data_IF_773263730100
#
_entry.id   IF_773263730100
#
_cell.length_a   1.000
_cell.length_b   1.000
_cell.length_c   1.000
_cell.angle_alpha   90.00
_cell.angle_beta   90.00
_cell.angle_gamma   90.00
#
_symmetry.space_group_name_H-M   'P 1'
#
loop_
_entity.id
_entity.type
_entity.pdbx_description
1 polymer ?
#
# COMPACT_ATOMS: atom_id res chain seq x y z
N UNK A 1 12.29 -16.12 -29.51
CA UNK A 1 12.27 -17.72 -29.04
C UNK A 1 10.86 -18.17 -28.40
N UNK A 2 10.45 -19.35 -28.79
CA UNK A 2 9.25 -20.39 -28.26
C UNK A 2 9.62 -20.92 -26.75
N UNK A 3 8.27 -20.75 -25.89
CA UNK A 3 8.86 -21.40 -24.75
C UNK A 3 8.60 -23.15 -25.17
N UNK A 4 9.12 -24.09 -24.66
CA UNK A 4 9.10 -25.94 -25.12
C UNK A 4 7.69 -26.11 -24.82
N UNK A 5 6.77 -27.25 -25.25
CA UNK A 5 6.00 -27.51 -24.93
C UNK A 5 6.19 -28.10 -23.47
N UNK A 6 7.43 -29.10 -23.55
CA UNK A 6 7.70 -29.40 -22.50
C UNK A 6 7.93 -28.66 -20.97
N UNK A 7 8.43 -27.43 -21.20
CA UNK A 7 7.96 -26.36 -20.07
C UNK A 7 7.10 -26.01 -19.92
N UNK A 8 5.88 -25.83 -21.13
CA UNK A 8 4.57 -25.28 -20.46
C UNK A 8 3.93 -26.56 -19.74
N UNK A 9 4.23 -27.46 -20.31
CA UNK A 9 3.56 -28.98 -19.39
C UNK A 9 4.34 -29.04 -17.80
N UNK A 10 5.34 -28.91 -17.64
CA UNK A 10 5.43 -28.71 -16.49
C UNK A 10 5.25 -27.39 -15.45
N UNK A 11 4.29 -26.37 -16.32
CA UNK A 11 4.13 -25.12 -15.44
C UNK A 11 2.51 -25.34 -15.61
N UNK A 12 1.96 -26.40 -16.21
CA UNK A 12 0.43 -26.77 -15.55
C UNK A 12 0.46 -27.41 -15.07
N UNK A 13 1.68 -28.83 -14.60
CA UNK A 13 1.79 -29.71 -13.64
C UNK A 13 2.39 -28.89 -12.33
N UNK A 14 2.89 -27.42 -12.32
CA UNK A 14 2.99 -27.25 -11.29
C UNK A 14 1.94 -26.42 -10.20
N UNK A 15 1.65 -25.53 -11.49
CA UNK A 15 0.05 -24.65 -11.23
C UNK A 15 -0.83 -25.91 -10.35
N UNK A 16 -0.94 -27.35 -10.66
CA UNK A 16 -2.01 -28.08 -10.33
C UNK A 16 -1.08 -28.83 -8.70
N UNK A 17 0.02 -28.60 -8.81
CA UNK A 17 0.38 -28.84 -7.58
C UNK A 17 0.25 -27.85 -6.49
N UNK A 18 0.88 -27.00 -6.78
CA UNK A 18 0.06 -25.67 -5.78
C UNK A 18 -1.17 -25.70 -5.40
N UNK A 19 -2.09 -25.53 -6.18
CA UNK A 19 -3.65 -25.67 -5.88
C UNK A 19 -3.97 -27.07 -4.96
N UNK A 20 -3.39 -28.13 -5.30
CA UNK A 20 -4.03 -29.56 -4.46
C UNK A 20 -3.29 -29.11 -2.90
N UNK A 21 -1.89 -28.28 -3.00
CA UNK A 21 -1.04 -28.24 -1.58
C UNK A 21 -2.00 -26.87 -1.28
N UNK A 22 -2.14 -25.97 -1.73
CA UNK A 22 -3.57 -24.91 -1.18
C UNK A 22 -4.48 -25.27 -0.52
N UNK A 23 -5.80 -26.31 -1.97
CA UNK A 23 -6.56 -26.99 -0.99
C UNK A 23 -6.66 -27.72 0.57
N UNK A 24 -5.32 -28.39 0.52
CA UNK A 24 -4.86 -29.96 2.06
C UNK A 24 -4.63 -28.94 2.88
N UNK A 25 -4.25 -27.55 2.66
CA UNK A 25 -3.41 -26.73 3.72
C UNK A 25 -4.47 -25.67 4.40
N UNK A 26 -5.48 -24.62 3.38
CA UNK A 26 -6.28 -24.17 3.98
C UNK A 26 -7.91 -24.50 4.36
N UNK A 27 -7.73 -26.06 4.50
CA UNK A 27 -9.08 -26.33 4.22
C UNK A 27 -9.96 -26.06 5.12
N UNK A 28 -11.12 -25.10 5.42
CA UNK A 28 -11.87 -24.74 6.46
C UNK A 28 -11.90 -22.76 6.37
N UNK A 29 -10.28 -22.40 5.79
CA UNK A 29 -10.83 -21.08 6.00
C UNK A 29 -10.50 -20.45 4.56
N UNK A 30 -11.65 -20.50 4.03
CA UNK A 30 -12.03 -19.98 2.53
C UNK A 30 -11.67 -18.75 2.26
N UNK A 31 -11.56 -17.96 3.12
CA UNK A 31 -10.87 -17.04 2.84
C UNK A 31 -9.79 -16.45 2.38
N UNK A 32 -8.61 -17.23 3.44
CA UNK A 32 -7.30 -17.57 3.14
C UNK A 32 -7.10 -18.37 1.64
N UNK A 33 -7.96 -19.31 1.27
CA UNK A 33 -7.81 -20.17 0.60
C UNK A 33 -7.78 -19.28 -1.13
N UNK A 34 -9.30 -18.28 -0.71
CA UNK A 34 -9.69 -17.94 -1.81
C UNK A 34 -8.77 -16.85 -2.62
N UNK A 35 -8.16 -15.91 -1.79
CA UNK A 35 -6.96 -14.95 -1.81
C UNK A 35 -5.77 -15.67 -2.42
N UNK A 36 -5.75 -16.54 -1.60
CA UNK A 36 -4.10 -17.58 -2.17
C UNK A 36 -4.61 -18.03 -3.58
N UNK A 37 -5.51 -18.34 -3.86
CA UNK A 37 -5.98 -19.07 -5.06
C UNK A 37 -6.01 -18.16 -6.37
N UNK A 38 -6.50 -16.73 -5.90
CA UNK A 38 -6.30 -15.15 -6.53
C UNK A 38 -5.37 -15.25 -7.26
N UNK A 39 -3.97 -14.61 -6.05
CA UNK A 39 -2.92 -14.71 -6.35
C UNK A 39 -1.79 -15.62 -7.01
N UNK A 40 -2.19 -17.01 -7.03
CA UNK A 40 -1.62 -17.79 -7.99
C UNK A 40 -1.89 -17.66 -9.25
N UNK A 41 -3.38 -17.40 -9.33
CA UNK A 41 -4.13 -17.32 -11.06
C UNK A 41 -3.19 -15.91 -11.47
N UNK A 42 -3.01 -14.89 -10.74
CA UNK A 42 -2.55 -14.02 -11.45
C UNK A 42 -1.28 -13.63 -11.86
N UNK A 43 -0.66 -14.34 -10.94
CA UNK A 43 1.12 -14.89 -11.32
C UNK A 43 1.36 -15.97 -12.00
N UNK A 44 0.40 -16.80 -12.12
CA UNK A 44 0.60 -17.48 -13.65
C UNK A 44 0.00 -16.90 -14.74
N UNK A 45 -0.75 -16.11 -14.66
CA UNK A 45 -1.51 -15.20 -16.01
C UNK A 45 -0.45 -13.76 -16.49
N UNK A 46 0.15 -13.43 -15.56
CA UNK A 46 1.69 -12.35 -15.51
C UNK A 46 2.41 -13.45 -16.14
N UNK A 47 3.28 -14.92 -15.92
CA UNK A 47 3.85 -15.67 -16.14
C UNK A 47 3.42 -15.65 -17.82
N UNK A 48 2.52 -15.87 -18.19
CA UNK A 48 2.27 -16.34 -19.65
C UNK A 48 2.67 -15.58 -20.71
N UNK A 49 3.20 -13.77 -20.29
CA UNK A 49 3.27 -13.02 -21.12
C UNK A 49 4.86 -12.78 -21.11
N UNK A 50 5.57 -13.41 -20.70
CA UNK A 50 7.28 -13.87 -20.50
C UNK A 50 7.57 -14.58 -21.57
N UNK A 51 8.85 -13.79 -22.68
CA UNK A 51 9.02 -14.79 -23.84
C UNK A 51 10.63 -15.18 -23.64
N UNK A 52 11.46 -15.02 -22.41
CA UNK A 52 12.43 -15.49 -21.72
C UNK A 52 12.45 -16.59 -21.34
N UNK A 53 13.42 -17.44 -21.51
CA UNK A 53 13.28 -19.00 -21.17
C UNK A 53 14.01 -19.58 -20.12
N UNK A 54 14.90 -18.28 -19.80
CA UNK A 54 15.44 -18.17 -18.07
C UNK A 54 14.47 -18.42 -17.36
N UNK A 55 13.55 -17.19 -17.41
CA UNK A 55 13.11 -16.36 -16.04
C UNK A 55 11.60 -16.92 -16.15
N UNK A 56 11.36 -17.72 -17.44
CA UNK A 56 9.99 -18.60 -17.37
C UNK A 56 10.37 -19.96 -16.45
N UNK A 57 11.81 -20.71 -16.45
CA UNK A 57 12.01 -21.96 -15.72
C UNK A 57 12.03 -21.74 -14.43
N UNK A 58 12.58 -19.98 -14.15
CA UNK A 58 12.72 -19.82 -12.43
C UNK A 58 11.76 -19.52 -11.50
N UNK A 59 10.27 -18.90 -12.54
CA UNK A 59 9.26 -18.78 -12.26
C UNK A 59 8.30 -20.05 -12.09
N UNK A 60 8.82 -21.30 -12.65
CA UNK A 60 8.40 -22.47 -12.82
C UNK A 60 8.73 -23.79 -11.30
N UNK A 61 9.98 -23.11 -11.11
CA UNK A 61 10.46 -23.78 -10.05
C UNK A 61 9.91 -23.06 -8.32
N UNK A 62 9.69 -21.40 -8.98
CA UNK A 62 9.40 -20.88 -8.02
C UNK A 62 7.80 -21.47 -7.17
N UNK A 63 6.80 -21.75 -8.44
CA UNK A 63 5.95 -22.91 -8.14
C UNK A 63 6.00 -23.42 -7.41
N UNK A 64 6.86 -24.77 -7.95
CA UNK A 64 7.13 -25.57 -6.94
C UNK A 64 7.44 -26.19 -5.95
N UNK A 65 8.51 -24.91 -5.12
CA UNK A 65 9.26 -24.62 -4.28
C UNK A 65 8.39 -24.39 -3.21
N UNK A 66 7.12 -23.22 -3.71
CA UNK A 66 6.13 -22.73 -3.01
C UNK A 66 4.94 -24.01 -2.45
N UNK A 67 4.97 -24.74 -3.76
CA UNK A 67 3.75 -25.87 -3.09
C UNK A 67 4.56 -26.93 -2.11
N UNK A 68 5.42 -27.43 -2.31
CA UNK A 68 6.43 -27.67 -1.09
C UNK A 68 6.60 -27.19 0.13
N UNK A 69 6.93 -26.03 0.15
CA UNK A 69 6.53 -25.18 1.44
C UNK A 69 5.42 -25.15 2.27
N UNK A 70 4.20 -24.72 1.66
CA UNK A 70 2.96 -24.87 1.77
C UNK A 70 2.84 -26.06 2.67
N UNK A 71 2.93 -27.43 1.77
CA UNK A 71 2.75 -28.88 2.30
C UNK A 71 3.12 -29.29 3.54
N UNK A 72 4.53 -28.73 3.83
CA UNK A 72 5.24 -29.43 4.59
C UNK A 72 5.74 -28.10 6.14
N UNK A 73 5.59 -27.01 5.52
CA UNK A 73 5.93 -25.99 6.59
C UNK A 73 4.97 -25.16 7.68
N UNK A 74 3.82 -25.29 6.77
CA UNK A 74 2.45 -24.28 7.21
C UNK A 74 1.41 -25.42 7.69
N UNK A 75 1.18 -25.07 9.08
CA UNK A 75 -0.23 -25.55 9.87
C UNK A 75 -0.84 -24.58 10.27
N UNK A 76 -2.22 -24.62 10.13
CA UNK A 76 -3.64 -24.13 10.48
C UNK A 76 -3.79 -24.63 11.68
N UNK A 77 -4.26 -23.49 12.79
CA UNK A 77 -4.75 -23.38 13.74
C UNK A 77 -6.56 -23.51 13.64
N UNK A 78 -6.92 -24.35 14.08
CA UNK A 78 -8.83 -24.27 14.43
C UNK A 78 -8.88 -24.19 15.37
N UNK A 79 -9.71 -23.10 16.01
CA UNK A 79 -10.64 -22.76 17.34
C UNK A 79 -11.56 -23.86 17.96
N UNK A 80 -11.16 -24.53 18.75
CA UNK A 80 -12.00 -25.84 19.15
C UNK A 80 -12.97 -25.64 19.25
N UNK A 81 -13.36 -24.44 20.41
CA UNK A 81 -14.74 -23.96 21.37
C UNK A 81 -14.34 -22.43 21.03
N UNK A 82 -15.59 -21.79 21.39
CA UNK A 82 -16.28 -20.65 20.83
C UNK A 82 -15.63 -19.88 22.68
N UNK A 83 -16.16 -20.73 23.28
CA UNK A 83 -15.87 -20.12 25.29
C UNK A 83 -14.73 -20.14 25.46
N UNK A 84 -13.39 -21.20 25.04
CA UNK A 84 -12.51 -21.19 25.73
C UNK A 84 -11.15 -21.00 24.45
N UNK A 85 -9.95 -20.12 24.93
CA UNK A 85 -8.92 -19.67 23.92
C UNK A 85 -8.17 -21.58 23.48
N UNK A 86 -8.90 -22.09 23.04
CA UNK A 86 -8.06 -23.76 22.88
C UNK A 86 -8.45 -23.75 21.51
N UNK A 87 -7.27 -23.94 21.10
CA UNK A 87 -7.23 -24.40 19.33
C UNK A 87 -6.65 -25.50 19.15
N UNK A 88 -6.75 -26.14 18.10
CA UNK A 88 -6.29 -27.32 17.38
C UNK A 88 -5.34 -26.95 16.54
N UNK A 89 -4.02 -27.47 16.53
CA UNK A 89 -3.31 -27.21 15.26
C UNK A 89 -3.85 -28.77 14.37
N UNK A 90 -4.13 -28.15 12.82
CA UNK A 90 -4.58 -29.46 11.68
C UNK A 90 -3.03 -29.87 11.73
N UNK A 91 -2.19 -30.83 11.79
CA UNK A 91 -1.31 -31.50 11.27
C UNK A 91 -1.74 -32.58 10.34
N UNK A 92 -1.04 -32.45 8.93
CA UNK A 92 -1.06 -33.62 8.18
C UNK A 92 0.07 -34.20 7.66
N UNK A 93 0.40 -35.22 7.25
CA UNK A 93 1.44 -36.22 7.19
C UNK A 93 2.50 -36.27 6.43
N UNK A 94 2.38 -35.16 5.71
CA UNK A 94 3.04 -34.24 4.58
C UNK A 94 4.08 -32.94 5.67
N UNK A 95 3.32 -32.69 6.73
CA UNK A 95 4.14 -32.00 7.54
C UNK A 95 5.30 -32.73 7.94
N UNK A 96 6.65 -31.60 7.97
CA UNK A 96 8.29 -32.23 8.67
C UNK A 96 7.75 -31.60 9.86
N UNK A 97 8.21 -32.64 10.53
CA UNK A 97 8.32 -32.46 12.04
C UNK A 97 9.61 -32.28 12.34
N UNK A 98 10.50 -30.86 11.78
CA UNK A 98 11.90 -30.67 11.98
C UNK A 98 12.22 -30.80 13.15
N UNK A 99 13.95 -31.43 13.22
CA UNK A 99 14.14 -31.82 14.25
C UNK A 99 14.92 -30.79 14.71
N UNK A 100 14.66 -30.30 16.05
CA UNK A 100 15.02 -29.20 16.79
C UNK A 100 16.07 -29.10 17.15
N UNK A 101 17.12 -30.10 16.37
CA UNK A 101 18.42 -30.26 17.04
C UNK A 101 19.14 -29.29 16.60
N UNK A 102 19.20 -27.67 15.93
CA UNK A 102 19.74 -26.83 15.94
C UNK A 102 19.30 -25.90 16.77
N UNK A 103 18.48 -25.84 17.39
CA UNK A 103 17.62 -25.34 18.78
C UNK A 103 18.52 -25.82 20.06
N UNK A 104 18.39 -27.23 20.37
CA UNK A 104 19.11 -27.44 21.39
C UNK A 104 20.74 -27.68 21.19
N UNK A 105 21.22 -27.18 20.11
CA UNK A 105 23.10 -27.16 20.06
C UNK A 105 23.17 -26.03 19.02
N UNK A 106 22.84 -24.79 19.37
CA UNK A 106 23.52 -23.34 18.96
C UNK A 106 24.61 -23.47 18.51
N UNK A 107 24.91 -23.18 17.41
CA UNK A 107 26.42 -22.67 16.72
C UNK A 107 27.34 -21.96 17.74
N UNK A 108 28.06 -23.02 18.51
CA UNK A 108 29.00 -21.82 19.06
C UNK A 108 29.11 -20.44 18.28
N UNK A 109 28.72 -18.94 19.04
CA UNK A 109 28.92 -17.89 18.61
C UNK A 109 30.40 -17.78 18.67
N UNK A 110 30.77 -17.31 17.43
CA UNK A 110 32.32 -17.11 17.44
C UNK A 110 32.68 -15.77 18.54
N UNK A 111 33.67 -16.78 19.38
CA UNK A 111 34.22 -15.60 20.59
C UNK A 111 35.69 -15.22 19.41
N UNK A 112 35.21 -13.92 19.01
CA UNK A 112 35.72 -13.56 17.89
C UNK A 112 36.06 -11.73 17.96
N UNK A 113 35.27 -11.52 19.51
CA UNK A 113 35.55 -10.29 19.90
C UNK A 113 36.39 -9.58 19.56
N UNK A 114 36.94 -9.55 18.43
CA UNK A 114 38.35 -8.27 18.63
C UNK A 114 37.87 -7.19 19.24
N UNK A 115 38.08 -6.53 21.24
CA UNK A 115 37.86 -5.28 21.89
C UNK A 115 38.75 -4.60 20.75
N UNK A 116 37.66 -3.56 19.83
CA UNK A 116 38.02 -2.50 19.49
C UNK A 116 38.54 -1.61 20.65
N UNK A 117 39.67 -1.63 21.21
CA UNK A 117 40.28 -0.70 22.38
C UNK A 117 39.76 0.24 21.86
N UNK A 118 38.60 1.02 23.09
CA UNK A 118 38.01 2.97 23.19
C UNK A 118 39.51 2.66 24.10
N UNK A 119 40.11 4.27 23.64
CA UNK A 119 41.00 5.02 23.87
C UNK A 119 42.17 4.52 24.11
N UNK A 120 43.19 3.94 23.14
CA UNK A 120 44.73 4.75 23.17
C UNK A 120 45.25 5.86 22.22
N UNK A 121 45.59 6.95 22.94
CA UNK A 121 46.35 8.05 22.43
C UNK A 121 47.32 7.80 21.30
N UNK A 122 46.65 8.32 20.04
CA UNK A 122 47.92 8.30 19.06
C UNK A 122 47.42 9.78 18.52
N UNK A 123 48.50 10.43 19.20
CA UNK A 123 48.84 11.86 19.11
C UNK A 123 49.15 12.14 17.68
N UNK A 124 48.19 12.29 16.18
CA UNK A 124 48.77 12.63 15.82
C UNK A 124 48.51 14.79 15.38
N UNK A 125 49.62 15.44 15.66
CA UNK A 125 50.31 16.80 15.98
C UNK A 125 49.02 17.59 14.59
N UNK A 126 48.01 18.79 15.41
CA UNK A 126 47.45 19.48 14.67
C UNK A 126 48.46 20.79 14.02
N UNK A 127 48.06 20.87 12.90
CA UNK A 127 48.95 21.99 12.11
C UNK A 127 48.46 22.87 13.20
N UNK A 128 50.33 23.62 13.27
CA UNK A 128 50.46 24.89 13.81
C UNK A 128 49.32 26.28 13.38
N UNK A 129 48.42 26.55 14.15
CA UNK A 129 48.39 27.83 14.14
C UNK A 129 49.08 28.48 14.82
N UNK A 130 50.05 29.87 13.68
CA UNK A 130 50.32 30.85 14.21
C UNK A 130 49.93 31.42 14.92
N UNK A 131 50.22 32.04 16.36
CA UNK A 131 50.25 33.11 17.31
C UNK A 131 51.29 33.67 17.84
N UNK A 132 51.36 35.08 17.74
CA UNK A 132 52.75 35.84 17.84
C UNK A 132 52.72 36.06 19.86
N UNK A 133 54.31 36.64 19.65
CA UNK A 133 54.48 36.41 21.10
C UNK A 133 54.11 37.83 22.16
N UNK A 134 52.92 38.29 22.09
CA UNK A 134 52.49 38.96 23.08
C UNK A 134 50.99 38.65 23.62
N UNK A 135 51.04 38.07 24.82
CA UNK A 135 49.69 37.47 25.42
C UNK A 135 48.61 38.37 25.61
N UNK A 136 48.09 38.39 24.65
CA UNK A 136 46.53 39.59 25.01
C UNK A 136 45.43 38.75 23.99
N UNK A 137 44.85 38.89 24.97
CA UNK A 137 42.84 37.89 23.89
C UNK A 137 42.46 38.60 23.91
N UNK A 138 42.17 38.89 21.80
CA UNK A 138 41.36 39.19 21.28
C UNK A 138 39.47 38.44 20.93
N UNK A 139 38.89 39.63 21.37
CA UNK A 139 37.36 39.66 21.52
C UNK A 139 37.01 39.44 20.24
N UNK A 140 36.60 38.78 19.59
CA UNK A 140 35.82 38.48 18.64
C UNK A 140 33.90 38.51 18.84
N UNK A 141 33.71 39.82 19.14
CA UNK A 141 32.21 40.22 19.11
C UNK A 141 31.21 39.75 17.96
N UNK A 142 30.53 38.58 17.78
CA UNK A 142 30.26 38.20 16.64
C UNK A 142 28.70 39.06 17.24
N UNK A 143 28.19 40.01 16.85
CA UNK A 143 27.00 40.62 16.76
C UNK A 143 25.70 39.51 16.05
N UNK A 144 24.87 38.98 16.65
CA UNK A 144 23.68 38.41 16.17
C UNK A 144 22.66 39.52 16.40
N UNK A 145 22.42 40.19 14.90
CA UNK A 145 21.48 41.17 14.73
C UNK A 145 19.49 40.26 14.42
N UNK A 146 19.04 40.58 15.39
CA UNK A 146 17.62 40.20 15.21
C UNK A 146 16.90 41.58 14.66
N UNK A 147 16.72 41.18 13.01
CA UNK A 147 15.81 41.73 12.39
C UNK A 147 14.78 40.96 11.91
N UNK A 148 13.44 40.99 12.77
CA UNK A 148 12.43 40.80 11.97
C UNK A 148 11.79 41.63 11.03
N UNK A 149 11.67 41.22 9.93
CA UNK A 149 10.98 41.83 9.04
C UNK A 149 9.99 40.68 8.21
N UNK A 150 8.24 40.54 8.58
CA UNK A 150 7.78 40.00 7.89
C UNK A 150 7.16 40.77 7.07
N UNK A 151 7.41 40.12 5.49
CA UNK A 151 6.90 40.94 4.14
C UNK A 151 6.40 39.99 3.39
N UNK A 152 4.75 39.91 3.00
CA UNK A 152 4.09 38.92 1.99
C UNK A 152 5.03 38.86 0.90
N UNK A 153 4.62 37.11 0.98
CA UNK A 153 5.14 36.48 -0.52
C UNK A 153 3.64 35.61 -1.11
N UNK A 154 3.23 35.74 -1.62
CA UNK A 154 2.09 35.09 -2.24
C UNK A 154 3.29 34.56 -3.41
N UNK A 155 3.57 33.12 -3.54
CA UNK A 155 3.87 32.20 -4.34
C UNK A 155 2.81 31.03 -4.78
N UNK A 156 2.41 31.38 -5.81
CA UNK A 156 2.22 30.25 -6.35
C UNK A 156 3.78 29.33 -7.12
N UNK A 157 3.84 28.06 -6.62
CA UNK A 157 4.71 26.94 -6.68
C UNK A 157 3.94 25.53 -7.04
N UNK A 158 3.19 25.37 -8.58
CA UNK A 158 3.65 24.60 -9.28
C UNK A 158 4.90 23.87 -8.61
N UNK A 159 5.01 22.74 -7.78
CA UNK A 159 5.65 21.68 -7.81
C UNK A 159 5.61 20.10 -8.22
N UNK A 160 5.23 20.42 -9.60
CA UNK A 160 5.72 19.01 -10.40
C UNK A 160 6.82 18.26 -10.10
N UNK A 161 6.91 17.41 -9.29
CA UNK A 161 7.48 15.99 -9.40
C UNK A 161 6.97 15.11 -10.19
N UNK A 162 7.84 15.33 -11.37
CA UNK A 162 7.88 14.19 -12.81
C UNK A 162 7.84 12.50 -12.40
N UNK A 163 7.32 11.70 -11.39
CA UNK A 163 7.37 10.09 -11.47
C UNK A 163 7.12 9.87 -12.68
N UNK A 164 8.11 9.84 -13.69
CA UNK A 164 7.97 9.09 -14.58
C UNK A 164 7.97 7.36 -14.48
N UNK A 165 6.47 7.19 -14.25
CA UNK A 165 5.84 5.62 -14.31
C UNK A 165 5.12 5.15 -15.14
N UNK A 166 5.91 4.75 -16.19
CA UNK A 166 6.02 4.23 -17.40
C UNK A 166 4.78 2.91 -17.91
N UNK A 167 3.81 3.43 -17.39
CA UNK A 167 2.64 2.59 -17.39
C UNK A 167 2.51 2.60 -19.25
N UNK A 168 2.91 1.69 -19.78
CA UNK A 168 3.20 0.41 -20.75
C UNK A 168 1.52 0.55 -21.42
N UNK A 169 0.93 1.11 -22.23
CA UNK A 169 -0.21 0.62 -22.77
C UNK A 169 -0.39 -0.47 -22.93
N UNK A 170 -1.06 -1.34 -22.37
CA UNK A 170 -2.07 -2.26 -23.13
C UNK A 170 -3.45 -2.05 -23.41
N UNK A 171 -3.87 -2.20 -24.40
CA UNK A 171 -4.79 -2.33 -24.93
C UNK A 171 -5.76 -3.27 -24.77
N UNK A 172 -6.69 -3.19 -23.54
CA UNK A 172 -7.63 -4.67 -23.53
C UNK A 172 -8.61 -3.84 -23.76
N UNK A 173 -9.85 -4.14 -24.13
CA UNK A 173 -10.97 -4.07 -24.96
C UNK A 173 -11.83 -4.81 -23.74
N UNK A 174 -12.67 -4.04 -22.79
CA UNK A 174 -13.91 -4.09 -22.16
C UNK A 174 -13.94 -5.56 -21.49
N UNK A 175 -13.78 -5.14 -20.18
CA UNK A 175 -14.90 -5.86 -19.01
C UNK A 175 -14.40 -5.27 -17.68
N UNK A 176 -14.90 -3.89 -16.96
CA UNK A 176 -15.21 -3.62 -16.21
C UNK A 176 -16.18 -3.28 -15.47
N UNK A 177 -17.24 -4.14 -15.28
CA UNK A 177 -18.65 -3.79 -14.45
C UNK A 177 -18.78 -5.28 -13.55
N UNK A 178 -18.16 -5.82 -12.97
CA UNK A 178 -18.00 -6.54 -11.76
C UNK A 178 -17.15 -6.53 -10.76
N UNK A 179 -17.63 -5.53 -9.73
CA UNK A 179 -16.81 -5.54 -8.48
C UNK A 179 -18.62 -6.03 -7.67
N UNK A 180 -18.10 -7.15 -7.36
CA UNK A 180 -19.34 -7.48 -6.82
C UNK A 180 -18.60 -8.03 -5.14
N UNK A 181 -18.94 -7.32 -3.98
CA UNK A 181 -19.09 -7.71 -3.07
C UNK A 181 -18.36 -8.72 -2.49
N UNK A 182 -17.46 -8.76 -1.63
CA UNK A 182 -17.43 -9.49 -0.54
C UNK A 182 -17.55 -9.13 0.89
N UNK A 183 -18.68 -9.53 1.51
CA UNK A 183 -18.43 -10.22 2.59
C UNK A 183 -20.15 -9.93 3.57
N UNK A 184 -20.63 -11.10 4.12
CA UNK A 184 -21.86 -11.00 5.13
C UNK A 184 -21.55 -10.09 6.04
N UNK A 185 -22.13 -9.04 6.30
CA UNK A 185 -22.53 -8.60 7.24
C UNK A 185 -24.04 -8.33 7.44
N UNK A 186 -24.67 -9.61 8.48
CA UNK A 186 -25.97 -9.43 8.30
C UNK A 186 -25.99 -8.12 8.99
N UNK A 187 -27.20 -7.60 8.23
CA UNK A 187 -28.37 -6.38 9.09
C UNK A 187 -28.02 -4.81 8.56
N UNK A 188 -27.79 -4.30 7.48
CA UNK A 188 -28.38 -3.67 6.91
C UNK A 188 -28.59 -3.74 5.25
N UNK A 189 -29.53 -3.03 4.45
CA UNK A 189 -29.76 -4.06 3.26
C UNK A 189 -28.70 -3.15 2.14
N UNK A 190 -28.31 -4.08 1.87
CA UNK A 190 -27.39 -3.79 0.36
C UNK A 190 -28.09 -2.35 -0.52
N UNK A 191 -28.27 -1.59 -0.44
CA UNK A 191 -28.84 -0.51 -1.37
C UNK A 191 -27.83 -0.82 -2.63
N UNK A 192 -27.94 -0.95 -3.55
CA UNK A 192 -27.19 -1.44 -4.92
C UNK A 192 -26.65 0.22 -5.35
N UNK A 193 -25.65 0.38 -6.21
CA UNK A 193 -25.20 1.54 -6.14
C UNK A 193 -25.86 1.98 -7.48
N UNK A 194 -26.75 3.37 -6.85
CA UNK A 194 -27.59 4.00 -8.30
C UNK A 194 -26.27 3.79 -9.57
N UNK A 195 -26.98 3.79 -10.85
CA UNK A 195 -25.97 4.00 -11.84
C UNK A 195 -26.00 5.60 -12.33
N UNK A 196 -25.26 6.61 -11.97
CA UNK A 196 -25.65 7.62 -12.70
C UNK A 196 -25.09 7.55 -14.04
N UNK A 197 -26.33 8.22 -15.32
CA UNK A 197 -25.77 8.36 -16.68
C UNK A 197 -24.71 9.53 -17.21
N UNK A 198 -24.68 10.53 -15.61
CA UNK A 198 -24.02 11.63 -16.70
C UNK A 198 -23.41 12.47 -15.18
N UNK A 199 -22.16 12.96 -15.17
CA UNK A 199 -21.62 14.05 -14.06
C UNK A 199 -22.58 14.77 -13.38
N UNK A 200 -23.51 15.70 -14.29
CA UNK A 200 -24.53 16.19 -14.04
C UNK A 200 -25.06 16.02 -12.82
N UNK A 201 -26.05 14.73 -13.46
CA UNK A 201 -27.04 13.94 -12.94
C UNK A 201 -25.90 13.55 -11.34
N UNK A 202 -25.16 13.13 -11.00
CA UNK A 202 -24.11 12.72 -9.66
C UNK A 202 -23.98 14.11 -9.16
N UNK A 203 -23.97 15.05 -9.81
CA UNK A 203 -23.63 16.36 -8.88
C UNK A 203 -25.03 16.71 -8.49
N UNK A 204 -25.87 17.00 -9.35
CA UNK A 204 -27.46 17.07 -8.50
C UNK A 204 -27.87 15.97 -7.81
N UNK A 205 -27.89 14.83 -7.63
CA UNK A 205 -27.67 14.16 -6.72
C UNK A 205 -27.32 14.36 -5.53
N UNK A 206 -26.33 14.40 -5.66
CA UNK A 206 -25.27 14.62 -4.64
C UNK A 206 -25.69 15.96 -3.40
N UNK A 207 -26.45 17.10 -4.30
CA UNK A 207 -26.87 17.96 -3.86
C UNK A 207 -27.96 17.79 -2.85
N UNK A 208 -28.64 17.06 -3.10
CA UNK A 208 -29.95 15.89 -2.33
C UNK A 208 -29.78 15.14 -1.38
N UNK A 209 -28.62 15.11 -1.23
CA UNK A 209 -28.37 13.71 0.14
C UNK A 209 -28.83 14.16 0.90
N UNK A 210 -28.65 12.65 1.71
CA UNK A 210 -29.15 13.31 3.22
C UNK A 210 -27.51 13.23 4.03
N UNK A 211 -27.28 14.10 4.72
CA UNK A 211 -25.84 14.32 6.08
C UNK A 211 -26.43 13.46 7.40
N UNK A 212 -25.45 12.38 7.12
CA UNK A 212 -26.02 11.88 8.91
C UNK A 212 -25.44 12.91 9.59
N UNK A 213 -26.15 13.55 10.76
CA UNK A 213 -25.91 14.29 12.21
C UNK A 213 -24.84 13.05 13.03
N UNK A 214 -23.92 13.38 13.49
CA UNK A 214 -23.02 12.70 14.72
C UNK A 214 -23.70 13.90 15.78
N UNK A 215 -23.79 12.67 16.60
CA UNK A 215 -24.19 12.92 17.98
C UNK A 215 -22.80 12.70 18.81
N UNK A 216 -22.30 13.12 20.09
CA UNK A 216 -21.03 13.24 20.63
C UNK A 216 -21.42 11.32 21.63
N UNK A 217 -22.66 11.23 22.21
CA UNK A 217 -23.19 10.42 23.29
C UNK A 217 -22.45 9.12 22.42
N UNK A 218 -22.90 8.76 21.11
CA UNK A 218 -22.69 7.79 20.13
C UNK A 218 -20.82 7.68 19.59
N UNK A 219 -20.32 8.07 20.39
CA UNK A 219 -18.77 8.38 19.87
C UNK A 219 -17.98 7.67 20.96
N UNK A 220 -17.33 6.82 21.32
CA UNK A 220 -15.96 6.55 21.80
C UNK A 220 -14.25 7.23 21.10
N UNK A 221 -13.93 7.91 21.91
CA UNK A 221 -12.80 8.76 21.89
C UNK A 221 -11.63 7.87 22.40
N UNK A 222 -10.31 7.70 22.09
CA UNK A 222 -9.50 7.20 22.28
C UNK A 222 -8.23 7.36 21.81
N UNK A 223 -7.11 7.69 23.03
CA UNK A 223 -5.96 8.57 22.59
C UNK A 223 -4.47 7.67 22.45
N UNK A 224 -3.91 6.89 21.52
CA UNK A 224 -3.14 6.39 21.23
C UNK A 224 -1.78 6.86 21.06
N UNK A 225 -0.88 5.88 21.31
CA UNK A 225 0.51 6.73 20.67
C UNK A 225 1.27 6.41 19.71
N UNK A 226 1.50 7.26 18.43
CA UNK A 226 1.84 6.83 17.26
C UNK A 226 2.66 5.73 17.06
N UNK A 227 2.37 4.81 15.82
CA UNK A 227 3.22 3.98 15.80
C UNK A 227 3.56 4.07 14.80
N UNK A 228 5.06 3.77 14.21
CA UNK A 228 6.20 3.92 13.19
C UNK A 228 7.54 4.32 13.63
N UNK A 229 8.39 4.38 12.20
CA UNK A 229 9.59 5.01 12.50
C UNK A 229 9.42 6.70 12.53
N UNK A 230 9.19 6.87 13.97
CA UNK A 230 9.00 8.37 14.54
C UNK A 230 10.02 8.48 15.45
N UNK A 231 10.70 9.86 15.59
CA UNK A 231 11.36 10.43 16.60
C UNK A 231 10.95 10.18 18.19
N UNK A 232 11.98 10.51 19.22
CA UNK A 232 11.07 10.25 20.67
C UNK A 232 9.49 11.21 20.82
N UNK A 233 9.35 12.68 20.17
CA UNK A 233 8.14 12.65 20.42
C UNK A 233 6.90 12.13 19.93
N UNK A 234 6.92 11.25 19.00
CA UNK A 234 5.68 10.18 18.18
C UNK A 234 5.93 8.93 19.46
N UNK A 235 6.76 8.94 20.05
CA UNK A 235 6.77 7.49 20.63
C UNK A 235 6.50 7.92 22.31
N UNK A 236 6.68 8.78 22.65
CA UNK A 236 6.36 9.48 23.81
C UNK A 236 4.74 10.09 23.73
N UNK A 237 4.46 11.00 22.98
CA UNK A 237 2.93 11.77 23.01
C UNK A 237 1.82 10.83 22.78
N UNK A 238 1.14 11.24 23.56
CA UNK A 238 -0.30 10.40 22.88
C UNK A 238 -1.40 11.15 22.52
N UNK A 239 -0.62 11.58 20.79
CA UNK A 239 -1.64 12.43 19.99
C UNK A 239 -2.41 11.58 18.77
N UNK A 240 -2.30 10.73 18.63
CA UNK A 240 -3.03 9.49 17.97
C UNK A 240 -4.66 9.62 18.33
N UNK A 241 -5.25 9.90 17.50
CA UNK A 241 -7.08 9.93 18.00
C UNK A 241 -7.44 9.07 17.33
N UNK A 242 -8.12 8.05 18.05
CA UNK A 242 -8.71 6.24 17.65
C UNK A 242 -10.55 7.17 17.84
N UNK A 243 -11.21 7.26 16.88
CA UNK A 243 -12.29 7.50 17.38
C UNK A 243 -13.52 6.21 16.29
N UNK A 244 -14.08 5.85 17.28
CA UNK A 244 -15.19 4.29 16.86
C UNK A 244 -16.64 5.26 17.11
N UNK A 245 -17.47 4.82 16.16
CA UNK A 245 -18.80 5.03 15.90
C UNK A 245 -19.92 4.07 16.81
N UNK A 246 -20.58 3.77 17.65
CA UNK A 246 -20.61 3.06 18.51
C UNK A 246 -22.23 1.64 17.52
N UNK A 247 -23.07 2.61 17.16
CA UNK A 247 -23.95 2.05 15.95
C UNK A 247 -23.66 1.50 14.88
N UNK A 248 -22.76 1.82 14.22
CA UNK A 248 -22.49 1.53 13.02
C UNK A 248 -21.22 0.88 13.15
N UNK A 249 -20.40 0.88 14.15
CA UNK A 249 -19.05 0.31 14.03
C UNK A 249 -18.22 0.60 13.40
N UNK A 250 -18.14 1.49 12.71
CA UNK A 250 -17.09 2.23 12.04
C UNK A 250 -15.72 3.20 13.48
N UNK A 251 -14.99 2.18 12.84
CA UNK A 251 -13.64 3.02 13.71
C UNK A 251 -12.52 3.72 12.42
N UNK A 252 -11.90 4.79 13.35
CA UNK A 252 -10.90 5.46 12.41
C UNK A 252 -10.39 6.27 13.63
N UNK A 253 -8.62 6.37 12.59
CA UNK A 253 -7.73 6.77 13.17
C UNK A 253 -7.15 7.94 12.74
N UNK A 254 -6.65 8.58 13.44
CA UNK A 254 -6.32 10.33 12.77
C UNK A 254 -5.23 10.81 13.36
N UNK A 255 -3.51 10.23 13.00
CA UNK A 255 -2.44 11.48 13.49
C UNK A 255 -1.66 11.95 11.95
N UNK A 256 -2.24 13.44 11.70
CA UNK A 256 -1.96 13.85 11.19
C UNK A 256 -0.79 15.27 11.26
N UNK A 257 -1.35 15.68 12.81
CA UNK A 257 -0.05 16.86 13.08
C UNK A 257 0.14 16.45 14.69
N UNK A 258 0.87 17.60 15.28
CA UNK A 258 1.51 17.01 16.56
C UNK A 258 0.19 17.14 17.78
N UNK A 259 -0.84 18.10 17.07
CA UNK A 259 -2.26 18.71 17.99
C UNK A 259 -2.84 17.86 18.17
N UNK A 260 -3.75 17.57 19.56
CA UNK A 260 -4.68 16.47 19.73
C UNK A 260 -5.75 17.36 19.23
N UNK A 261 -6.06 18.54 19.23
CA UNK A 261 -7.42 19.05 19.15
C UNK A 261 -7.27 19.11 17.69
N UNK A 262 -6.42 19.04 16.76
CA UNK A 262 -6.69 18.86 15.58
C UNK A 262 -6.77 18.07 14.72
N UNK A 263 -6.18 17.19 15.25
CA UNK A 263 -6.37 15.29 15.42
C UNK A 263 -7.81 15.01 14.98
N UNK A 264 -8.46 15.61 16.56
CA UNK A 264 -9.54 15.13 17.21
C UNK A 264 -11.11 15.50 16.05
N UNK A 265 -10.90 16.66 15.45
CA UNK A 265 -11.81 17.53 14.33
C UNK A 265 -11.31 16.71 13.29
N UNK A 266 -10.27 16.32 12.92
CA UNK A 266 -9.83 15.54 11.50
C UNK A 266 -10.25 14.04 11.70
N UNK A 267 -10.70 13.54 12.54
CA UNK A 267 -10.83 12.31 13.08
C UNK A 267 -12.59 12.43 12.79
N UNK A 268 -13.51 13.15 13.62
CA UNK A 268 -14.43 13.28 13.23
C UNK A 268 -14.96 13.91 11.87
N UNK A 269 -14.30 14.36 10.83
CA UNK A 269 -14.75 14.62 9.38
C UNK A 269 -14.34 13.47 8.85
N UNK A 270 -13.22 12.79 8.82
CA UNK A 270 -13.27 11.42 8.38
C UNK A 270 -14.04 10.38 8.81
N UNK A 271 -14.81 10.75 9.84
CA UNK A 271 -15.85 9.87 10.18
C UNK A 271 -16.90 10.03 9.61
N UNK A 272 -17.81 11.15 9.35
CA UNK A 272 -18.26 11.54 9.01
C UNK A 272 -18.54 11.22 7.23
N UNK A 273 -17.19 11.44 6.87
CA UNK A 273 -17.22 10.78 4.83
C UNK A 273 -17.58 9.70 5.38
N UNK A 274 -16.71 8.86 5.69
CA UNK A 274 -17.43 7.50 5.95
C UNK A 274 -18.57 6.74 5.91
N UNK A 275 -19.22 7.85 7.38
CA UNK A 275 -20.55 7.39 7.23
C UNK A 275 -21.03 7.88 6.52
N UNK A 276 -21.09 9.25 5.60
CA UNK A 276 -21.88 9.65 4.31
C UNK A 276 -21.50 8.64 3.25
N UNK A 277 -20.78 7.66 2.83
CA UNK A 277 -20.21 7.02 2.25
C UNK A 277 -20.76 5.31 2.54
N UNK A 278 -21.67 5.42 4.22
CA UNK A 278 -22.03 4.12 4.08
C UNK A 278 -24.04 4.25 3.89
N UNK A 279 -24.29 5.60 4.02
CA UNK A 279 -25.78 5.66 4.04
C UNK A 279 -26.15 6.60 2.58
N UNK A 280 -24.97 7.04 1.50
CA UNK A 280 -25.08 7.51 0.54
C UNK A 280 -24.22 7.13 -0.70
N UNK A 281 -24.26 5.34 -0.94
CA UNK A 281 -23.49 4.79 -1.95
C UNK A 281 -23.56 5.51 -3.20
N UNK A 282 -22.50 5.86 -3.34
CA UNK A 282 -22.08 6.34 -4.97
C UNK A 282 -22.62 7.84 -5.81
N UNK A 283 -22.60 8.22 -4.31
CA UNK A 283 -23.06 10.01 -4.53
C UNK A 283 -22.47 10.83 -3.83
N UNK A 284 -20.94 10.16 -3.84
CA UNK A 284 -20.32 10.64 -2.32
C UNK A 284 -19.27 11.94 -3.16
N UNK A 285 -18.97 12.83 -2.12
CA UNK A 285 -17.93 14.03 -3.05
C UNK A 285 -16.48 13.14 -3.35
N UNK A 286 -16.23 12.10 -3.22
CA UNK A 286 -14.67 11.32 -3.73
C UNK A 286 -15.47 10.69 -5.21
N UNK A 287 -16.70 10.11 -5.30
CA UNK A 287 -17.28 9.56 -6.18
C UNK A 287 -17.11 10.79 -7.35
N UNK A 288 -17.91 12.40 -6.86
CA UNK A 288 -17.67 13.13 -7.80
C UNK A 288 -15.97 13.91 -8.15
N UNK A 289 -15.12 13.43 -7.38
CA UNK A 289 -13.90 13.50 -7.36
C UNK A 289 -13.26 12.50 -9.00
N UNK A 290 -13.77 11.11 -8.51
CA UNK A 290 -13.10 10.18 -8.96
C UNK A 290 -13.85 10.53 -10.86
N UNK A 291 -15.53 10.14 -10.62
CA UNK A 291 -16.00 11.01 -11.62
C UNK A 291 -15.40 12.32 -13.06
N UNK A 292 -15.04 13.48 -12.39
CA UNK A 292 -14.02 14.53 -12.96
C UNK A 292 -12.78 14.32 -13.44
N UNK A 293 -11.75 12.99 -12.63
CA UNK A 293 -10.66 12.57 -13.22
C UNK A 293 -10.53 11.50 -14.28
N UNK A 294 -12.21 10.87 -14.30
CA UNK A 294 -12.27 10.07 -15.77
C UNK A 294 -12.78 10.86 -17.04
N UNK A 295 -13.61 11.48 -16.92
CA UNK A 295 -13.61 12.56 -17.57
C UNK A 295 -12.60 13.49 -18.17
N UNK A 296 -11.79 14.28 -17.33
CA UNK A 296 -10.20 14.88 -17.84
C UNK A 296 -9.15 13.71 -18.72
N UNK A 297 -9.45 12.40 -18.30
CA UNK A 297 -8.70 11.26 -18.96
C UNK A 297 -9.01 11.40 -19.83
N UNK A 298 -10.17 11.28 -20.16
CA UNK A 298 -10.99 10.61 -21.48
C UNK A 298 -10.81 12.02 -22.34
N UNK A 299 -10.92 13.34 -21.90
CA UNK A 299 -10.66 14.61 -23.13
C UNK A 299 -9.22 14.30 -23.53
N UNK A 300 -8.18 13.97 -22.43
CA UNK A 300 -6.85 13.87 -22.78
C UNK A 300 -6.50 13.03 -23.71
N UNK A 301 -7.22 11.67 -24.15
CA UNK A 301 -7.30 10.91 -24.89
C UNK A 301 -7.52 11.09 -26.25
N UNK A 302 -8.86 11.49 -26.09
CA UNK A 302 -9.59 11.89 -27.31
C UNK A 302 -8.66 13.42 -28.20
N UNK A 303 -8.13 14.20 -27.32
CA UNK A 303 -7.22 15.21 -27.84
C UNK A 303 -6.33 14.50 -28.12
N UNK A 304 -5.37 13.41 -27.48
CA UNK A 304 -4.08 12.91 -28.15
C UNK A 304 -4.90 12.18 -29.83
N UNK A 305 -5.37 11.22 -29.61
CA UNK A 305 -6.31 10.55 -30.76
C UNK A 305 -5.95 11.39 -31.81
N UNK A 306 -6.89 12.51 -31.86
CA UNK A 306 -7.11 12.98 -32.67
C UNK A 306 -6.20 14.16 -33.69
N UNK A 307 -5.12 14.18 -32.57
CA UNK A 307 -3.49 14.53 -32.84
C UNK A 307 -2.88 13.41 -33.55
N UNK A 308 -2.68 12.29 -33.65
CA UNK A 308 -2.52 11.03 -33.98
C UNK A 308 -2.74 11.13 -35.36
N UNK A 309 -3.91 11.24 -35.24
CA UNK A 309 -5.00 11.04 -36.56
C UNK A 309 -4.69 12.12 -37.89
N UNK A 310 -4.74 13.76 -37.18
CA UNK A 310 -4.49 14.75 -38.07
C UNK A 310 -2.90 14.54 -38.45
N UNK A 311 -1.89 13.69 -37.53
CA UNK A 311 -0.29 13.65 -37.77
C UNK A 311 -0.23 12.80 -39.01
N UNK A 312 -0.72 11.13 -38.98
CA UNK A 312 -0.91 10.38 -39.98
C UNK A 312 -1.66 11.08 -41.10
N UNK A 313 -2.66 11.33 -41.53
CA UNK A 313 -3.25 12.21 -42.45
C UNK A 313 -2.45 13.12 -43.14
N UNK A 314 -1.42 14.11 -42.38
CA UNK A 314 -0.56 15.03 -42.91
C UNK A 314 0.59 14.50 -43.48
N UNK A 315 0.91 13.40 -43.09
CA UNK A 315 2.17 12.40 -43.43
C UNK A 315 1.54 11.24 -44.75
N UNK A 316 0.74 10.91 -44.97
CA UNK A 316 -0.12 10.66 -46.09
C UNK A 316 -0.31 11.13 -47.29
N UNK A 317 -0.73 12.40 -46.95
CA UNK A 317 -0.75 13.50 -47.75
C UNK A 317 0.88 14.08 -48.75
N UNK A 318 1.94 14.14 -47.79
CA UNK A 318 3.16 14.41 -48.02
C UNK A 318 3.39 13.30 -48.93
N UNK A 319 3.40 11.81 -48.96
CA UNK A 319 3.90 10.78 -49.95
C UNK A 319 3.44 10.99 -51.18
N UNK A 320 2.37 11.63 -51.40
CA UNK A 320 1.43 11.56 -53.30
C UNK A 320 2.80 12.03 -53.74
N UNK A 321 3.34 10.95 -54.91
CA UNK A 321 3.71 10.89 -55.78
C UNK A 321 4.29 12.03 -56.75
N UNK A 322 5.58 12.83 -56.48
CA UNK A 322 6.33 13.84 -57.59
C UNK A 322 6.11 12.95 -59.29
N UNK A 323 5.15 13.23 -59.52
CA UNK A 323 4.87 12.70 -61.16
C UNK A 323 5.74 13.54 -61.60
#
# INVERSE_FOLDING_TARGET
MSISTSLLATARSSYRQLWRASAQTFAGDDRVLEAFRQKARDEFIKGRVVTDTRQYEERVKLAQEVAVVIRQNLAQAEKVSEKEDTWAIRMTKDIELGSNESLKNPKPMATGSKRRKCCSEEETPMPATLFDDDGQPQSDEDEISDEDDASDLESDDSDECDYHNDVQHNHSRHTNDLIADTSGHSGLSGQARKRFKSRAELIQAHKQRVIPELHEEDLEEMFVRGSGPGGQATNKTSNNVSLIHKPTGIRVTCHKTRSQATNRRSARKMLLEKLDQLYNPGITKEDIKISKKRDQKRQKAKKARKKQQKRAEESQAEIQPIV
#
